data_IF_063084924328
#
_entry.id   IF_063084924328
#
_cell.length_a   1.000
_cell.length_b   1.000
_cell.length_c   1.000
_cell.angle_alpha   90.00
_cell.angle_beta   90.00
_cell.angle_gamma   90.00
#
_symmetry.space_group_name_H-M   'P 1'
#
loop_
_entity.id
_entity.type
_entity.pdbx_description
1 polymer ?
#
# COMPACT_ATOMS: atom_id res chain seq x y z
N UNK A 1 -39.55 -7.65 56.72
CA UNK A 1 -38.00 -8.49 56.43
C UNK A 1 -37.91 -8.77 55.14
N UNK A 2 -36.96 -7.97 54.19
CA UNK A 2 -36.33 -7.57 52.70
C UNK A 2 -35.93 -8.98 52.31
N UNK A 3 -36.33 -9.27 50.88
CA UNK A 3 -35.20 -9.70 50.37
C UNK A 3 -35.36 -9.50 49.34
N UNK A 4 -34.95 -8.67 48.59
CA UNK A 4 -35.12 -8.45 46.86
C UNK A 4 -33.68 -8.52 46.48
N UNK A 5 -33.50 -10.14 45.32
CA UNK A 5 -32.38 -10.48 44.49
C UNK A 5 -31.84 -9.74 43.38
N UNK A 6 -31.80 -8.89 43.36
CA UNK A 6 -31.13 -8.11 42.38
C UNK A 6 -30.34 -9.15 41.25
N UNK A 7 -30.88 -9.19 40.14
CA UNK A 7 -29.89 -10.55 39.15
C UNK A 7 -28.86 -9.38 38.71
N UNK A 8 -27.80 -9.29 38.55
CA UNK A 8 -26.54 -8.42 37.52
C UNK A 8 -26.40 -9.30 36.60
N UNK A 9 -26.54 -9.07 35.50
CA UNK A 9 -26.27 -9.59 34.30
C UNK A 9 -25.35 -9.23 33.75
N UNK A 10 -23.79 -9.28 33.78
CA UNK A 10 -22.36 -9.08 33.38
C UNK A 10 -22.42 -9.25 32.25
N UNK A 11 -22.46 -7.96 31.67
CA UNK A 11 -21.86 -8.03 29.83
C UNK A 11 -20.62 -8.45 29.67
N UNK A 12 -20.24 -9.65 28.80
CA UNK A 12 -19.07 -10.15 28.26
C UNK A 12 -19.13 -9.20 27.22
N UNK A 13 -17.96 -7.99 27.56
CA UNK A 13 -17.38 -7.33 26.34
C UNK A 13 -16.65 -8.24 25.75
N UNK A 14 -16.83 -8.99 24.57
CA UNK A 14 -15.99 -9.53 23.88
C UNK A 14 -14.91 -8.92 22.94
N UNK A 15 -13.90 -8.43 23.47
CA UNK A 15 -12.48 -7.49 23.28
C UNK A 15 -12.60 -8.70 21.87
N UNK A 16 -12.92 -8.23 20.56
CA UNK A 16 -12.49 -8.93 19.34
C UNK A 16 -11.28 -8.22 19.50
N UNK A 17 -9.90 -9.11 19.63
CA UNK A 17 -8.77 -8.82 19.50
C UNK A 17 -8.80 -8.36 17.48
N UNK A 18 -8.57 -6.67 17.50
CA UNK A 18 -7.97 -6.85 16.04
C UNK A 18 -7.05 -7.39 15.29
N UNK A 19 -7.70 -7.64 13.72
CA UNK A 19 -6.71 -8.53 13.37
C UNK A 19 -5.02 -7.64 13.36
N UNK A 20 -3.82 -8.75 13.85
CA UNK A 20 -2.43 -8.30 13.84
C UNK A 20 -1.95 -7.93 12.33
N UNK A 21 -2.41 -6.88 11.73
CA UNK A 21 -1.57 -6.80 10.52
C UNK A 21 0.03 -6.39 11.20
N UNK A 22 0.90 -6.89 10.40
CA UNK A 22 2.28 -6.98 10.39
C UNK A 22 2.70 -6.24 9.18
N UNK A 23 3.89 -5.97 9.35
CA UNK A 23 4.91 -5.20 7.91
C UNK A 23 5.44 -6.20 7.39
N UNK A 24 5.78 -7.41 8.03
CA UNK A 24 6.02 -8.39 7.31
C UNK A 24 4.88 -9.03 6.31
N UNK A 25 3.45 -8.90 6.31
CA UNK A 25 2.40 -8.75 5.33
C UNK A 25 2.70 -8.38 3.96
N UNK A 26 3.73 -7.09 3.81
CA UNK A 26 3.59 -6.86 2.92
C UNK A 26 4.74 -7.56 1.62
N UNK A 27 3.92 -8.29 0.32
CA UNK A 27 4.54 -8.86 -0.44
C UNK A 27 5.17 -7.83 -1.71
N UNK A 28 6.53 -7.87 -1.79
CA UNK A 28 6.96 -6.77 -2.64
C UNK A 28 7.81 -7.62 -3.86
N UNK A 29 8.06 -7.14 -5.18
CA UNK A 29 8.89 -7.66 -6.01
C UNK A 29 10.33 -6.58 -5.86
N UNK A 30 11.26 -7.03 -6.43
CA UNK A 30 12.55 -6.15 -6.70
C UNK A 30 12.00 -4.90 -7.75
N UNK A 31 12.97 -3.70 -7.51
CA UNK A 31 13.16 -2.96 -8.78
C UNK A 31 13.07 -3.33 -10.08
N UNK A 32 12.65 -3.47 -10.72
CA UNK A 32 12.64 -4.48 -12.01
C UNK A 32 12.92 -3.69 -13.24
N UNK A 33 13.78 -3.98 -13.70
CA UNK A 33 13.85 -3.33 -15.34
C UNK A 33 13.04 -3.79 -16.37
N UNK A 34 12.08 -3.16 -16.68
CA UNK A 34 11.53 -4.17 -17.94
C UNK A 34 11.69 -3.43 -19.59
N UNK A 35 11.05 -3.92 -20.22
CA UNK A 35 11.41 -3.55 -21.65
C UNK A 35 10.77 -2.36 -22.46
N UNK A 36 10.10 -2.35 -21.97
CA UNK A 36 8.78 -0.86 -22.34
C UNK A 36 7.85 -0.80 -21.19
N UNK A 37 7.65 0.33 -20.94
CA UNK A 37 6.36 1.28 -20.04
C UNK A 37 4.92 0.34 -20.30
N UNK A 38 4.16 -0.01 -21.02
CA UNK A 38 2.88 -0.81 -20.82
C UNK A 38 3.74 -2.51 -20.90
N UNK A 39 4.89 -2.81 -20.18
CA UNK A 39 4.85 -4.55 -20.09
C UNK A 39 3.55 -4.99 -19.08
N UNK A 40 3.25 -4.10 -17.87
CA UNK A 40 2.39 -4.92 -16.83
C UNK A 40 1.08 -5.02 -17.35
N UNK A 41 0.36 -4.02 -17.97
CA UNK A 41 -0.67 -4.20 -19.02
C UNK A 41 -0.46 -5.12 -20.23
N UNK A 42 0.33 -5.41 -20.98
CA UNK A 42 0.29 -6.34 -22.12
C UNK A 42 0.15 -7.44 -21.34
N UNK A 43 0.95 -7.85 -20.33
CA UNK A 43 0.99 -8.87 -19.70
C UNK A 43 -0.79 -9.59 -19.01
N UNK A 44 -0.97 -8.41 -18.32
CA UNK A 44 -2.57 -8.48 -17.58
C UNK A 44 -3.25 -7.68 -18.45
N UNK A 45 -4.06 -7.93 -19.18
CA UNK A 45 -4.77 -7.00 -20.74
C UNK A 45 -5.73 -6.69 -19.79
N UNK A 46 -6.65 -7.90 -19.18
CA UNK A 46 -7.63 -7.27 -18.49
C UNK A 46 -7.53 -6.63 -17.12
N UNK A 47 -6.52 -6.12 -16.29
CA UNK A 47 -6.28 -5.07 -15.74
C UNK A 47 -6.78 -3.82 -15.77
N UNK A 48 -7.48 -3.19 -14.73
CA UNK A 48 -7.76 -1.93 -14.34
C UNK A 48 -6.81 -1.08 -13.61
N UNK A 49 -5.94 -0.35 -14.10
CA UNK A 49 -4.94 0.72 -13.46
C UNK A 49 -6.58 1.85 -12.29
N UNK A 50 -6.07 1.71 -11.74
CA UNK A 50 -7.16 2.85 -10.23
C UNK A 50 -5.52 3.80 -10.15
N UNK A 51 -5.72 5.04 -10.96
CA UNK A 51 -4.23 6.34 -10.47
C UNK A 51 -4.39 6.65 -9.41
N UNK A 52 -3.92 6.16 -8.48
CA UNK A 52 -3.95 7.31 -7.04
C UNK A 52 -3.51 8.83 -7.20
N UNK A 53 -3.56 9.01 -6.23
CA UNK A 53 -3.79 10.71 -6.24
C UNK A 53 -1.93 11.33 -6.29
N UNK A 54 -1.69 12.63 -7.46
CA UNK A 54 -0.27 12.55 -7.62
C UNK A 54 -0.15 13.68 -7.13
N UNK A 55 1.39 14.01 -6.55
CA UNK A 55 1.73 14.98 -6.06
C UNK A 55 3.23 15.10 -6.39
N UNK A 56 3.34 15.74 -7.20
CA UNK A 56 5.23 16.00 -7.66
C UNK A 56 5.28 17.56 -6.65
N UNK A 57 6.33 17.26 -6.21
CA UNK A 57 7.40 18.47 -5.55
C UNK A 57 8.47 18.97 -6.41
N UNK A 58 8.72 20.43 -5.96
CA UNK A 58 9.61 21.04 -6.85
C UNK A 58 10.86 20.59 -6.34
N UNK A 59 11.15 19.70 -5.79
CA UNK A 59 12.57 18.70 -6.04
C UNK A 59 12.69 17.67 -6.61
N UNK A 60 11.60 17.58 -7.18
CA UNK A 60 11.58 16.04 -8.00
C UNK A 60 11.06 14.48 -7.63
N UNK A 61 10.97 14.66 -6.15
CA UNK A 61 10.17 13.77 -5.71
C UNK A 61 8.52 13.59 -5.93
N UNK A 62 7.63 12.83 -5.93
CA UNK A 62 6.55 12.78 -6.25
C UNK A 62 5.71 11.99 -4.75
N UNK A 63 5.10 12.02 -4.44
CA UNK A 63 3.72 11.19 -3.51
C UNK A 63 3.03 11.07 -4.08
N UNK A 64 2.33 9.83 -4.37
CA UNK A 64 1.23 9.41 -4.47
C UNK A 64 0.52 8.55 -3.26
N UNK A 65 -1.10 8.87 -3.34
CA UNK A 65 -1.59 8.86 -1.78
C UNK A 65 -2.82 8.33 -2.82
N UNK A 66 -3.66 7.50 -1.73
CA UNK A 66 -5.10 7.14 -1.60
C UNK A 66 -5.89 6.97 -0.49
N UNK A 67 -6.90 7.35 -0.36
CA UNK A 67 -7.97 7.20 0.74
C UNK A 67 -7.34 8.74 1.75
N UNK A 68 -7.98 8.50 2.90
CA UNK A 68 -7.11 9.66 3.87
C UNK A 68 -7.12 8.84 5.41
N UNK A 69 -5.95 9.54 6.24
CA UNK A 69 -6.22 8.68 7.34
C UNK A 69 -7.72 9.12 8.40
N UNK A 70 -7.53 8.14 8.97
CA UNK A 70 -8.94 8.36 9.80
C UNK A 70 -9.05 7.71 11.03
N UNK A 71 -9.66 8.35 12.14
CA UNK A 71 -9.70 8.44 13.49
C UNK A 71 -9.61 6.83 13.99
N UNK A 72 -8.68 6.79 14.68
CA UNK A 72 -8.07 5.07 15.47
C UNK A 72 -7.43 4.30 14.23
N UNK A 73 -7.40 4.81 13.15
CA UNK A 73 -6.20 3.93 12.16
C UNK A 73 -4.21 4.49 12.66
N UNK A 74 -4.09 3.42 12.42
CA UNK A 74 -2.81 2.92 12.47
C UNK A 74 -1.81 2.51 11.84
N UNK A 75 -0.17 2.47 11.43
CA UNK A 75 0.37 2.45 10.52
C UNK A 75 0.56 0.59 10.47
N UNK A 76 0.19 0.01 9.22
CA UNK A 76 0.35 -1.22 9.28
C UNK A 76 1.23 -1.79 8.55
N UNK A 77 1.93 -1.22 7.70
CA UNK A 77 3.13 -0.83 6.46
C UNK A 77 3.85 0.22 7.04
N UNK A 78 5.37 -0.26 7.30
CA UNK A 78 6.37 1.29 6.86
C UNK A 78 7.55 0.05 5.74
N UNK A 79 7.60 0.23 4.74
CA UNK A 79 8.40 -0.11 3.87
C UNK A 79 9.29 1.10 2.73
N UNK A 80 10.77 0.59 2.61
CA UNK A 80 11.16 1.43 2.01
C UNK A 80 12.23 0.51 1.04
N UNK A 81 12.58 0.42 -0.06
CA UNK A 81 13.13 -0.14 -1.21
C UNK A 81 13.94 1.08 -2.20
N UNK A 82 15.30 0.55 -2.67
CA UNK A 82 15.59 1.56 -3.86
C UNK A 82 17.02 0.86 -4.49
N UNK A 83 16.95 1.08 -5.96
CA UNK A 83 18.12 0.81 -6.78
C UNK A 83 18.46 2.07 -7.28
N UNK A 84 19.93 1.24 -8.07
CA UNK A 84 20.38 2.46 -8.72
C UNK A 84 20.87 1.57 -10.28
N UNK A 85 20.26 2.03 -11.43
CA UNK A 85 20.47 1.52 -12.22
C UNK A 85 22.07 1.97 -13.45
N UNK A 86 22.76 0.93 -14.02
CA UNK A 86 23.88 0.99 -14.86
C UNK A 86 23.64 2.12 -16.57
N UNK A 87 22.44 1.81 -16.38
CA UNK A 87 21.57 3.00 -18.11
C UNK A 87 20.26 3.27 -17.34
N UNK A 88 19.79 4.46 -17.99
CA UNK A 88 18.23 4.65 -18.04
C UNK A 88 17.34 3.04 -19.04
N UNK A 89 16.75 2.91 -17.65
CA UNK A 89 15.44 2.06 -18.03
C UNK A 89 14.26 2.43 -17.33
N UNK A 90 13.11 1.83 -17.81
CA UNK A 90 11.83 1.44 -17.50
C UNK A 90 12.34 0.57 -15.98
N UNK A 91 11.06 0.57 -15.11
CA UNK A 91 11.22 -0.11 -13.97
C UNK A 91 9.79 -0.37 -13.66
N UNK A 92 9.30 -1.21 -13.15
CA UNK A 92 8.58 -1.78 -12.13
C UNK A 92 8.49 -2.34 -11.00
N UNK A 93 7.92 -2.30 -10.05
CA UNK A 93 7.94 -2.56 -8.68
C UNK A 93 6.30 -2.99 -8.52
N UNK A 94 6.08 -4.02 -7.84
CA UNK A 94 4.72 -4.43 -7.54
C UNK A 94 5.04 -5.31 -6.01
N UNK A 95 3.99 -3.83 -5.25
CA UNK A 95 3.36 -4.75 -4.11
C UNK A 95 2.34 -4.93 -3.82
N UNK A 96 2.18 -6.06 -2.68
CA UNK A 96 0.43 -6.88 -2.38
C UNK A 96 0.51 -6.92 -1.03
N UNK A 97 -0.48 -5.90 -0.03
CA UNK A 97 -0.81 -6.17 1.05
C UNK A 97 -2.51 -6.87 1.27
N UNK A 98 -2.24 -7.70 2.31
CA UNK A 98 -1.40 -8.44 3.09
C UNK A 98 -1.37 -9.63 1.70
N UNK A 99 0.43 -10.07 2.23
CA UNK A 99 0.61 -11.48 1.78
C UNK A 99 0.30 -12.68 2.55
N UNK A 100 0.00 -13.66 1.62
CA UNK A 100 -0.27 -14.73 1.97
C UNK A 100 -1.28 -15.46 2.43
N UNK A 101 -2.07 -15.82 3.59
CA UNK A 101 -3.15 -15.90 4.18
C UNK A 101 -3.70 -15.54 5.12
N UNK A 102 -2.74 -14.12 5.72
CA UNK A 102 -3.40 -13.15 6.50
C UNK A 102 -4.61 -12.49 5.84
N UNK A 103 -5.46 -12.40 6.50
CA UNK A 103 -6.78 -11.87 6.44
C UNK A 103 -6.59 -10.51 6.42
N UNK A 104 -5.67 -9.22 6.71
CA UNK A 104 -5.41 -8.13 6.52
C UNK A 104 -6.19 -7.13 7.37
N UNK A 105 -6.43 -5.89 7.20
CA UNK A 105 -7.21 -4.83 8.36
C UNK A 105 -7.78 -4.27 6.90
N UNK A 106 -8.70 -3.79 7.63
CA UNK A 106 -9.51 -2.67 6.86
C UNK A 106 -8.38 -1.25 6.50
N UNK A 107 -8.06 -1.00 5.10
CA UNK A 107 -7.18 0.16 4.68
C UNK A 107 -7.87 1.30 4.26
N UNK A 108 -7.02 2.48 5.39
CA UNK A 108 -7.94 3.67 5.45
C UNK A 108 -6.86 4.90 4.14
N UNK A 109 -5.79 4.55 4.40
CA UNK A 109 -4.75 5.78 3.71
C UNK A 109 -3.38 4.89 3.56
N UNK A 110 -3.47 5.14 1.74
CA UNK A 110 -1.78 4.45 1.33
C UNK A 110 -1.53 5.73 0.81
N UNK A 111 0.22 5.98 1.58
CA UNK A 111 1.16 6.84 0.80
C UNK A 111 2.15 6.35 0.26
N UNK A 112 2.98 6.79 -1.06
CA UNK A 112 3.90 6.12 -1.84
C UNK A 112 4.71 7.28 -1.66
N UNK A 113 6.14 7.57 -1.00
CA UNK A 113 7.01 8.48 -1.74
C UNK A 113 8.10 7.75 -2.44
N UNK A 114 7.96 8.42 -3.87
CA UNK A 114 9.08 8.25 -4.87
C UNK A 114 10.10 9.17 -4.96
N UNK A 115 11.18 8.89 -5.01
CA UNK A 115 12.10 9.21 -5.72
C UNK A 115 13.21 8.76 -6.86
N UNK A 116 13.41 9.73 -7.60
CA UNK A 116 13.84 8.80 -8.77
C UNK A 116 14.74 10.06 -9.79
N UNK A 117 15.65 9.81 -11.16
CA UNK A 117 16.36 10.62 -11.25
C UNK A 117 15.24 10.89 -13.21
N UNK A 118 14.67 9.86 -13.17
CA UNK A 118 13.72 10.52 -13.92
C UNK A 118 12.52 11.62 -13.84
N UNK A 119 11.61 12.04 -15.02
CA UNK A 119 10.76 13.29 -14.50
C UNK A 119 9.73 13.19 -14.22
N UNK A 120 9.66 11.64 -14.42
CA UNK A 120 8.05 10.79 -13.86
C UNK A 120 7.87 9.01 -13.61
N UNK A 121 6.74 9.24 -12.89
CA UNK A 121 6.55 8.25 -11.93
C UNK A 121 5.48 7.73 -12.05
N UNK A 122 4.86 6.35 -12.14
CA UNK A 122 3.26 6.02 -12.30
C UNK A 122 3.13 5.24 -11.01
N UNK A 123 1.75 5.62 -9.77
CA UNK A 123 1.22 4.67 -9.18
C UNK A 123 -0.21 4.21 -9.27
N UNK A 124 0.13 3.17 -9.27
CA UNK A 124 -1.52 2.57 -9.33
C UNK A 124 -1.96 1.51 -8.06
N UNK A 125 -3.28 1.51 -7.88
CA UNK A 125 -3.96 0.19 -7.07
C UNK A 125 -4.73 -0.76 -8.75
N UNK A 126 -3.99 -1.38 -8.41
CA UNK A 126 -4.44 -2.89 -9.47
C UNK A 126 -5.37 -4.04 -8.92
N UNK A 127 -5.38 -3.98 -7.54
CA UNK A 127 -6.38 -4.84 -7.04
C UNK A 127 -7.01 -4.15 -5.61
N UNK A 128 -8.13 -4.65 -4.87
CA UNK A 128 -8.40 -4.25 -3.95
C UNK A 128 -8.02 -2.75 -3.24
N UNK A 129 -7.64 -2.01 -2.60
CA UNK A 129 -7.54 -0.80 -2.14
C UNK A 129 -8.05 -0.26 -0.99
N UNK A 130 -8.92 1.16 -0.78
CA UNK A 130 -9.67 1.69 0.35
C UNK A 130 -10.75 0.72 0.62
N UNK A 131 -10.87 1.07 1.66
CA UNK A 131 -12.17 0.16 2.41
C UNK A 131 -11.75 -0.98 2.51
N UNK A 132 -10.96 -2.12 1.61
CA UNK A 132 -10.86 -3.33 1.49
C UNK A 132 -9.59 -3.84 2.83
N UNK A 133 -9.43 -5.09 2.60
CA UNK A 133 -8.49 -5.35 3.54
C UNK A 133 -7.25 -6.18 2.61
N UNK A 134 -7.19 -5.65 1.33
CA UNK A 134 -6.15 -5.77 0.80
C UNK A 134 -6.04 -5.04 -0.74
N UNK A 135 -4.48 -4.79 -1.13
CA UNK A 135 -4.47 -3.89 -2.08
C UNK A 135 -3.36 -4.72 -2.65
N UNK A 136 -3.18 -4.15 -4.19
CA UNK A 136 -2.15 -4.45 -5.31
C UNK A 136 -1.62 -3.41 -5.51
N UNK A 137 -0.63 -2.80 -5.57
CA UNK A 137 0.13 -1.35 -5.85
C UNK A 137 1.24 -1.93 -6.76
N UNK A 138 1.31 -1.19 -8.10
CA UNK A 138 2.06 -0.83 -9.08
C UNK A 138 2.51 0.45 -9.12
N UNK A 139 4.05 0.29 -8.82
CA UNK A 139 5.07 1.66 -9.24
C UNK A 139 5.54 1.14 -10.66
N UNK A 140 5.66 2.59 -11.24
CA UNK A 140 6.42 2.31 -12.55
C UNK A 140 7.14 3.85 -12.65
N UNK A 141 8.03 3.47 -13.45
CA UNK A 141 8.77 5.05 -13.92
C UNK A 141 9.69 4.85 -15.19
N UNK A 142 9.78 5.76 -16.11
CA UNK A 142 10.39 5.35 -17.41
C UNK A 142 11.36 6.29 -17.32
N UNK A 143 12.80 5.57 -18.22
CA UNK A 143 13.86 6.16 -18.75
C UNK A 143 14.79 6.40 -17.47
N UNK A 144 14.58 5.90 -16.16
CA UNK A 144 15.45 6.03 -14.75
C UNK A 144 16.31 5.59 -14.77
N UNK A 145 17.01 6.22 -14.20
CA UNK A 145 18.94 5.63 -13.65
C UNK A 145 18.70 5.11 -12.09
N UNK A 146 17.90 5.90 -11.11
CA UNK A 146 17.81 5.56 -9.73
C UNK A 146 16.18 5.74 -9.24
N UNK A 147 15.52 4.04 -8.58
CA UNK A 147 14.28 4.62 -8.11
C UNK A 147 14.39 4.26 -6.95
N UNK A 148 13.76 5.33 -5.81
CA UNK A 148 13.62 5.01 -4.48
C UNK A 148 12.34 4.89 -4.16
N UNK A 149 12.36 4.48 -3.27
CA UNK A 149 10.40 4.32 -2.76
C UNK A 149 10.11 4.28 -1.11
N UNK A 150 9.30 4.73 -0.60
CA UNK A 150 8.77 4.55 0.93
C UNK A 150 7.49 4.27 0.72
N UNK A 151 6.91 3.28 1.65
CA UNK A 151 5.40 3.01 1.50
C UNK A 151 4.62 3.32 2.58
N UNK A 152 3.69 3.67 2.72
CA UNK A 152 2.92 3.86 3.89
C UNK A 152 1.78 3.11 3.71
N UNK A 153 1.21 2.11 4.49
CA UNK A 153 0.04 1.93 4.90
C UNK A 153 -0.87 1.71 6.01
N UNK A 154 -2.19 2.40 6.37
CA UNK A 154 -2.90 2.91 7.15
C UNK A 154 -3.92 1.55 7.48
N UNK A 155 -4.83 1.62 8.41
CA UNK A 155 -5.98 1.00 8.48
C UNK A 155 -6.13 0.78 10.02
N UNK A 156 -7.51 -0.44 10.18
CA UNK A 156 -8.05 -0.73 11.65
C UNK A 156 -8.42 -1.99 11.28
#
# INVERSE_FOLDING_TARGET
MSLVLCLVLGILASASGQPNARASDLYYTDITPVTDETRYTTLNPDIQLNEMNKVKHSKGNIVFTAGERASGDRMIVNHFDGDSLTSAKDVEVLMSYPAGASTGVTLTSIEVYVDMMADDAGGYLTKGGIGQTHVEILLTSNLTRSFVYETFIYGY
#
